data_IF_213363341959
#
_entry.id   IF_213363341959
#
_cell.length_a   1.000
_cell.length_b   1.000
_cell.length_c   1.000
_cell.angle_alpha   90.00
_cell.angle_beta   90.00
_cell.angle_gamma   90.00
#
_symmetry.space_group_name_H-M   'P 1'
#
loop_
_entity.id
_entity.type
_entity.pdbx_description
1 polymer ?
#
# COMPACT_ATOMS: atom_id res chain seq x y z
N UNK A 1 -9.68 13.79 7.94
CA UNK A 1 -10.30 12.36 7.43
C UNK A 1 -11.35 12.33 7.76
N UNK A 2 -12.57 11.68 6.82
CA UNK A 2 -13.80 11.62 7.10
C UNK A 2 -14.19 9.87 7.21
N UNK A 3 -15.30 9.69 8.02
CA UNK A 3 -15.32 8.52 8.72
C UNK A 3 -17.39 8.37 8.37
N UNK A 4 -17.80 7.20 8.20
CA UNK A 4 -18.72 6.50 7.99
C UNK A 4 -19.36 6.26 9.50
N UNK A 5 -20.27 7.08 10.00
CA UNK A 5 -21.20 6.41 11.51
C UNK A 5 -22.05 5.26 10.44
N UNK A 6 -21.64 3.97 10.86
CA UNK A 6 -22.51 2.73 11.16
C UNK A 6 -23.35 2.43 11.12
N UNK A 7 -23.93 3.07 12.26
CA UNK A 7 -25.82 2.93 12.16
C UNK A 7 -26.25 3.77 11.04
N UNK A 8 -25.95 5.06 11.31
CA UNK A 8 -26.76 5.82 10.67
C UNK A 8 -26.35 6.14 9.35
N UNK A 9 -25.36 5.94 8.84
CA UNK A 9 -25.14 5.42 7.40
C UNK A 9 -24.18 7.39 6.93
N UNK A 10 -24.34 7.71 8.25
CA UNK A 10 -23.71 9.71 7.54
C UNK A 10 -22.02 9.93 7.96
N UNK A 11 -21.78 10.79 7.07
CA UNK A 11 -19.90 11.24 6.49
C UNK A 11 -20.04 12.00 8.14
N UNK A 12 -18.84 11.56 8.73
CA UNK A 12 -18.82 13.05 9.83
C UNK A 12 -17.15 12.86 9.19
N UNK A 13 -16.91 14.41 9.29
CA UNK A 13 -15.16 15.18 9.33
C UNK A 13 -14.69 15.69 10.43
N UNK A 14 -13.46 14.64 10.48
CA UNK A 14 -12.78 14.46 11.39
C UNK A 14 -11.10 15.07 11.16
N UNK A 15 -10.65 15.73 12.23
CA UNK A 15 -9.55 16.58 12.21
C UNK A 15 -8.48 16.00 13.15
N UNK A 16 -6.69 15.93 12.85
CA UNK A 16 -5.94 15.90 13.69
C UNK A 16 -5.78 14.81 14.99
N UNK A 17 -6.18 15.13 16.21
CA UNK A 17 -5.62 14.06 17.31
C UNK A 17 -7.27 13.72 17.53
N UNK A 18 -8.55 14.22 16.77
CA UNK A 18 -9.87 13.96 17.36
C UNK A 18 -10.54 12.81 15.95
N UNK A 19 -9.49 11.90 15.66
CA UNK A 19 -10.53 10.84 14.88
C UNK A 19 -10.39 9.74 15.95
N UNK A 20 -11.82 9.16 16.01
CA UNK A 20 -12.37 8.48 16.80
C UNK A 20 -11.72 7.23 16.73
N UNK A 21 -11.74 5.76 17.21
CA UNK A 21 -11.49 4.76 16.64
C UNK A 21 -12.13 4.36 15.63
N UNK A 22 -11.92 3.45 14.58
CA UNK A 22 -12.64 3.41 13.31
C UNK A 22 -11.74 1.69 13.31
N UNK A 23 -12.86 1.04 12.56
CA UNK A 23 -12.78 0.10 11.05
C UNK A 23 -12.56 0.82 9.79
N UNK A 24 -11.67 -0.17 9.13
CA UNK A 24 -11.37 0.00 7.53
C UNK A 24 -11.83 -1.23 6.75
N UNK A 25 -12.19 -0.61 5.76
CA UNK A 25 -12.42 -1.68 4.67
C UNK A 25 -11.61 -1.65 3.35
N UNK A 26 -10.56 -2.82 3.19
CA UNK A 26 -10.18 -3.02 2.16
C UNK A 26 -10.93 -4.02 1.35
N UNK A 27 -11.35 -3.59 -0.14
CA UNK A 27 -12.06 -4.29 -1.10
C UNK A 27 -11.39 -3.93 -2.56
N UNK A 28 -11.63 -4.38 -3.24
CA UNK A 28 -11.81 -4.34 -4.96
C UNK A 28 -12.65 -3.76 -5.24
N UNK A 29 -12.43 -2.42 -6.38
CA UNK A 29 -13.53 -1.72 -7.03
C UNK A 29 -14.87 -2.58 -7.63
N UNK A 30 -15.92 -3.28 -7.94
CA UNK A 30 -16.86 -3.21 -8.74
C UNK A 30 -17.43 -2.31 -9.59
N UNK A 31 -18.81 -2.71 -10.45
CA UNK A 31 -19.14 -1.95 -11.48
C UNK A 31 -19.89 -0.75 -10.95
N UNK A 32 -20.75 -0.70 -9.51
CA UNK A 32 -21.15 0.30 -9.31
C UNK A 32 -20.55 0.61 -7.67
N UNK A 33 -19.95 1.27 -7.56
CA UNK A 33 -19.46 1.78 -6.53
C UNK A 33 -20.27 3.28 -5.37
N UNK A 34 -20.49 3.02 -4.66
CA UNK A 34 -21.26 4.26 -3.60
C UNK A 34 -19.65 5.35 -3.68
N UNK A 35 -20.41 6.57 -4.24
CA UNK A 35 -19.46 8.00 -4.37
C UNK A 35 -19.92 8.31 -2.87
N UNK A 36 -18.35 9.22 -2.44
CA UNK A 36 -19.65 10.41 -1.57
C UNK A 36 -20.39 10.96 -1.66
N UNK A 37 -20.55 11.47 -3.64
CA UNK A 37 -21.77 12.52 -3.96
C UNK A 37 -23.36 11.64 -3.78
N UNK A 38 -22.80 10.27 -4.17
CA UNK A 38 -24.17 9.40 -3.78
C UNK A 38 -24.37 9.08 -2.65
N UNK A 39 -23.69 8.55 -1.10
CA UNK A 39 -24.28 9.12 -0.06
C UNK A 39 -24.31 10.57 0.29
N UNK A 40 -24.33 11.61 0.01
CA UNK A 40 -24.81 13.04 -0.21
C UNK A 40 -26.04 13.14 -0.30
N UNK A 41 -26.33 12.71 -1.77
CA UNK A 41 -27.68 12.96 -2.56
C UNK A 41 -28.27 11.79 -2.29
N UNK A 42 -28.41 10.78 -1.13
CA UNK A 42 -29.32 9.27 -0.57
C UNK A 42 -29.39 8.79 -2.01
N UNK A 43 -28.86 8.68 -2.67
CA UNK A 43 -28.46 6.92 -4.13
C UNK A 43 -27.72 6.22 -3.79
N UNK A 44 -27.18 6.32 -2.36
CA UNK A 44 -25.73 5.47 -2.01
C UNK A 44 -26.69 3.91 -2.24
N UNK A 45 -28.04 3.50 -1.85
CA UNK A 45 -28.90 2.43 -1.61
C UNK A 45 -29.13 1.48 -2.96
N UNK A 46 -28.61 2.95 -4.32
CA UNK A 46 -29.25 2.17 -5.48
C UNK A 46 -28.26 1.74 -6.20
N UNK A 47 -27.03 1.81 -5.62
CA UNK A 47 -25.61 1.07 -6.30
C UNK A 47 -25.73 0.03 -5.62
N UNK A 48 -25.19 -1.00 -6.30
CA UNK A 48 -24.71 -2.37 -6.18
C UNK A 48 -23.53 -2.18 -5.58
N UNK A 49 -22.19 -1.70 -5.43
CA UNK A 49 -21.63 -1.44 -4.31
C UNK A 49 -21.97 -1.12 -2.80
N UNK A 50 -23.56 -0.19 -2.46
CA UNK A 50 -23.82 -0.26 -1.40
C UNK A 50 -23.93 -1.76 -0.40
N UNK A 51 -24.40 -2.81 -0.60
CA UNK A 51 -23.99 -4.28 0.35
C UNK A 51 -23.21 -4.51 0.73
N UNK A 52 -21.73 -4.25 0.54
CA UNK A 52 -20.22 -4.25 0.74
C UNK A 52 -20.22 -2.80 2.07
N UNK A 53 -20.99 -1.91 1.68
CA UNK A 53 -20.79 -0.84 2.80
C UNK A 53 -21.71 -1.00 4.12
N UNK A 54 -22.61 -1.72 3.91
CA UNK A 54 -23.98 -2.19 5.11
C UNK A 54 -23.60 -3.51 5.33
N UNK A 55 -22.55 -4.40 5.17
CA UNK A 55 -22.05 -5.54 5.33
C UNK A 55 -20.92 -4.99 6.56
N UNK A 56 -19.87 -4.11 6.04
CA UNK A 56 -18.74 -3.43 6.76
C UNK A 56 -19.61 -3.05 8.32
N UNK A 57 -20.44 -2.35 7.61
CA UNK A 57 -21.28 -1.25 9.03
C UNK A 57 -21.24 -2.22 10.28
N UNK A 58 -22.64 -2.97 9.09
CA UNK A 58 -22.89 -4.49 10.27
C UNK A 58 -22.17 -4.71 10.75
N UNK A 59 -20.58 -5.29 10.57
CA UNK A 59 -20.02 -6.36 11.20
C UNK A 59 -19.09 -5.24 12.38
N UNK A 60 -18.92 -3.89 11.71
CA UNK A 60 -18.14 -2.77 12.53
C UNK A 60 -19.23 -3.22 13.68
N UNK A 61 -20.75 -2.53 13.57
CA UNK A 61 -21.33 -2.59 14.92
C UNK A 61 -21.32 -4.04 15.64
N UNK A 62 -21.16 -5.03 15.48
CA UNK A 62 -21.22 -6.00 16.06
C UNK A 62 -19.43 -6.28 16.86
N UNK A 63 -18.42 -5.42 16.41
CA UNK A 63 -17.29 -5.03 16.82
C UNK A 63 -16.88 -4.40 17.53
N UNK A 64 -18.23 -3.73 18.05
CA UNK A 64 -18.02 -2.50 18.77
C UNK A 64 -17.98 -1.13 18.07
N UNK A 65 -17.20 -0.63 16.96
CA UNK A 65 -17.01 0.42 16.06
C UNK A 65 -18.23 1.42 16.05
N UNK A 66 -18.40 2.57 16.07
CA UNK A 66 -19.14 3.50 15.53
C UNK A 66 -19.12 3.91 14.21
N UNK A 67 -17.52 3.87 13.50
CA UNK A 67 -17.45 4.78 12.87
C UNK A 67 -16.48 3.63 11.86
N UNK A 68 -16.64 3.59 10.29
CA UNK A 68 -15.84 3.08 9.50
C UNK A 68 -15.08 3.91 8.28
N UNK A 69 -13.83 3.81 8.00
CA UNK A 69 -13.62 3.97 6.68
C UNK A 69 -13.83 3.32 5.62
N UNK A 70 -14.12 4.11 4.54
CA UNK A 70 -14.08 3.15 3.19
C UNK A 70 -13.88 4.38 2.20
N UNK A 71 -12.97 3.86 1.47
CA UNK A 71 -12.20 4.72 0.37
C UNK A 71 -13.11 5.03 -0.74
N UNK A 72 -14.09 4.70 -1.38
CA UNK A 72 -14.95 4.79 -2.25
C UNK A 72 -16.54 5.71 -1.70
N UNK A 73 -16.35 5.92 -0.66
CA UNK A 73 -17.63 7.46 -0.26
C UNK A 73 -16.71 7.61 0.96
N UNK A 74 -15.35 7.66 1.81
CA UNK A 74 -15.48 8.59 2.77
C UNK A 74 -14.36 9.78 1.84
N UNK A 75 -13.77 9.97 0.73
CA UNK A 75 -12.73 10.26 -0.01
C UNK A 75 -13.96 11.01 -1.13
N UNK A 76 -13.99 12.47 -1.05
CA UNK A 76 -14.46 13.26 -1.96
C UNK A 76 -13.11 13.11 -3.78
N UNK A 77 -13.93 12.24 -4.48
CA UNK A 77 -12.81 12.03 -5.03
C UNK A 77 -12.97 13.48 -6.52
N UNK A 78 -13.94 14.51 -6.53
CA UNK A 78 -13.93 15.21 -7.55
C UNK A 78 -13.28 16.58 -6.91
N UNK A 79 -12.61 16.51 -5.70
CA UNK A 79 -12.05 17.44 -5.18
C UNK A 79 -10.07 16.64 -4.96
N UNK A 80 -9.53 17.49 -5.75
CA UNK A 80 -8.17 16.77 -6.27
C UNK A 80 -7.13 17.58 -5.17
N UNK A 81 -7.35 18.04 -4.58
CA UNK A 81 -6.67 18.35 -2.97
C UNK A 81 -7.20 17.32 -2.22
N UNK A 82 -8.13 16.73 -1.88
CA UNK A 82 -8.93 15.88 -1.04
C UNK A 82 -8.41 14.35 -1.50
N UNK A 83 -8.19 14.39 -2.63
CA UNK A 83 -8.09 12.88 -3.38
C UNK A 83 -6.35 12.69 -3.63
N UNK A 84 -5.71 14.03 -3.59
CA UNK A 84 -4.05 14.14 -3.19
C UNK A 84 -3.44 13.68 -1.55
N UNK A 85 -4.43 14.42 -0.46
CA UNK A 85 -4.38 14.08 0.66
C UNK A 85 -4.36 12.61 1.16
N UNK A 86 -5.56 12.29 0.47
CA UNK A 86 -5.81 10.74 0.42
C UNK A 86 -5.34 9.64 0.47
N UNK A 87 -4.50 9.93 -0.95
CA UNK A 87 -3.55 9.23 -1.63
C UNK A 87 -2.36 8.72 -0.91
N UNK A 88 -1.79 10.02 -0.14
CA UNK A 88 -0.56 10.46 0.48
C UNK A 88 -0.89 9.99 2.04
N UNK A 89 -2.16 9.72 2.37
CA UNK A 89 -2.66 9.38 3.99
C UNK A 89 -2.79 7.93 4.07
N UNK A 90 -3.02 7.62 2.69
CA UNK A 90 -4.15 6.17 2.99
C UNK A 90 -3.55 4.97 3.64
N UNK A 91 -2.47 4.59 3.43
CA UNK A 91 -1.12 3.72 4.34
C UNK A 91 -1.33 3.93 5.89
N UNK A 92 -1.12 5.01 6.28
CA UNK A 92 -1.37 5.74 7.69
C UNK A 92 -2.60 5.48 8.53
N UNK A 93 -3.39 5.71 7.26
CA UNK A 93 -5.33 5.46 7.63
C UNK A 93 -5.60 3.82 8.02
N UNK A 94 -4.63 3.07 7.22
CA UNK A 94 -4.97 1.27 7.41
C UNK A 94 -4.04 1.19 8.57
N UNK A 95 -3.09 1.77 9.03
CA UNK A 95 -1.98 1.51 9.80
C UNK A 95 -2.99 2.07 11.08
N UNK A 96 -3.32 2.84 11.41
CA UNK A 96 -4.12 3.40 12.56
C UNK A 96 -5.63 3.07 12.64
N UNK A 97 -6.29 2.21 11.37
CA UNK A 97 -7.52 1.35 11.86
C UNK A 97 -7.26 0.50 12.96
N UNK A 98 -8.03 -0.02 13.68
CA UNK A 98 -8.38 -0.87 14.86
C UNK A 98 -8.31 -2.19 14.61
N UNK A 99 -9.64 -2.01 13.59
CA UNK A 99 -10.07 -3.41 12.49
C UNK A 99 -9.98 -3.06 11.22
N UNK A 100 -9.43 -3.77 10.07
CA UNK A 100 -9.23 -4.52 8.51
C UNK A 100 -10.45 -5.34 8.30
N UNK A 101 -11.76 -5.02 7.59
CA UNK A 101 -12.42 -5.71 7.04
C UNK A 101 -12.28 -6.44 5.97
N UNK A 102 -11.87 -7.42 5.13
CA UNK A 102 -11.48 -7.62 3.98
C UNK A 102 -13.10 -8.17 3.55
N UNK A 103 -13.38 -7.33 2.05
CA UNK A 103 -14.46 -7.88 1.52
C UNK A 103 -14.11 -8.43 -0.10
N UNK A 104 -14.17 -9.80 -0.02
CA UNK A 104 -14.26 -10.57 -1.22
C UNK A 104 -14.95 -11.03 -2.21
N UNK A 105 -15.21 -9.87 -3.07
CA UNK A 105 -16.03 -10.17 -4.03
C UNK A 105 -16.25 -11.16 -5.13
N UNK A 106 -15.45 -12.19 -5.57
CA UNK A 106 -15.31 -13.06 -6.53
C UNK A 106 -14.90 -14.14 -5.67
N UNK A 107 -15.15 -14.55 -3.95
CA UNK A 107 -15.49 -15.61 -3.69
C UNK A 107 -16.66 -16.12 -3.34
N UNK A 108 -17.36 -17.02 -2.96
CA UNK A 108 -18.58 -17.45 -3.22
C UNK A 108 -18.70 -17.54 -1.30
N UNK A 109 -19.39 -16.79 -0.90
CA UNK A 109 -19.87 -16.46 0.54
C UNK A 109 -20.14 -17.88 1.25
N UNK A 110 -20.48 -18.66 0.67
CA UNK A 110 -20.42 -20.28 1.70
C UNK A 110 -19.67 -21.04 1.04
N UNK A 111 -18.25 -20.74 0.69
CA UNK A 111 -16.70 -21.53 0.98
C UNK A 111 -16.75 -21.92 1.88
N UNK A 112 -16.11 -23.56 2.38
CA UNK A 112 -15.48 -23.82 4.03
C UNK A 112 -13.78 -23.16 3.88
N UNK A 113 -13.81 -22.86 4.68
CA UNK A 113 -12.31 -22.44 5.12
C UNK A 113 -11.17 -23.11 4.64
N UNK A 114 -11.12 -24.03 4.08
CA UNK A 114 -10.36 -25.38 3.34
C UNK A 114 -10.45 -24.56 1.69
N UNK A 115 -11.70 -24.32 1.13
CA UNK A 115 -11.92 -23.82 -0.03
C UNK A 115 -11.40 -22.39 -0.08
N UNK A 116 -11.81 -21.52 0.76
CA UNK A 116 -10.96 -19.74 1.04
C UNK A 116 -9.99 -20.57 0.23
N UNK A 117 -9.06 -21.01 1.77
CA UNK A 117 -7.27 -21.11 1.58
C UNK A 117 -7.07 -21.33 0.38
N UNK A 118 -7.92 -22.63 -0.45
CA UNK A 118 -7.30 -23.00 -1.99
C UNK A 118 -7.80 -21.53 -2.65
N UNK A 119 -8.41 -20.98 -2.77
CA UNK A 119 -9.28 -19.96 -4.12
C UNK A 119 -8.72 -18.50 -3.66
N UNK A 120 -8.15 -18.55 -2.60
CA UNK A 120 -7.53 -17.60 -2.14
C UNK A 120 -6.26 -16.43 -2.66
N UNK A 121 -5.18 -17.26 -3.09
CA UNK A 121 -4.64 -16.94 -4.15
C UNK A 121 -4.79 -16.02 -5.53
N UNK A 122 -5.87 -16.70 -6.26
CA UNK A 122 -6.69 -17.08 -7.24
C UNK A 122 -7.52 -15.11 -6.84
N UNK A 123 -7.69 -15.27 -6.13
CA UNK A 123 -9.05 -13.89 -5.62
C UNK A 123 -7.95 -12.72 -6.43
N UNK A 124 -9.35 -11.62 -6.62
CA UNK A 124 -8.79 -10.68 -7.06
C UNK A 124 -8.09 -9.74 -6.33
N UNK A 125 -8.60 -9.96 -4.64
CA UNK A 125 -7.59 -8.90 -4.00
C UNK A 125 -5.92 -8.88 -3.22
N UNK A 126 -6.07 -10.26 -3.85
CA UNK A 126 -4.64 -10.79 -3.40
C UNK A 126 -3.53 -9.97 -5.00
N UNK A 127 -4.39 -10.08 -6.52
CA UNK A 127 -3.81 -9.18 -7.30
C UNK A 127 -3.35 -7.96 -7.65
N UNK A 128 -4.34 -7.53 -6.50
CA UNK A 128 -4.27 -6.09 -6.67
C UNK A 128 -3.39 -5.13 -5.94
N UNK A 129 -2.70 -3.61 -6.76
CA UNK A 129 -1.10 -3.23 -6.13
C UNK A 129 -1.68 -2.50 -4.58
N UNK A 130 -3.11 -2.00 -4.74
CA UNK A 130 -3.63 -1.15 -3.80
C UNK A 130 -3.67 -1.75 -2.16
N UNK A 131 -3.85 -2.89 -2.83
CA UNK A 131 -4.26 -3.96 -1.27
C UNK A 131 -2.98 -4.81 -1.06
N UNK A 132 -1.81 -3.94 -1.37
CA UNK A 132 -0.75 -4.92 -0.50
C UNK A 132 -0.38 -3.73 0.55
N UNK A 133 -0.79 -2.63 0.36
CA UNK A 133 -0.56 -1.73 1.40
C UNK A 133 -2.03 -1.72 2.66
N UNK A 134 -3.18 -2.16 1.94
CA UNK A 134 -4.30 -2.44 3.06
C UNK A 134 -3.79 -3.76 3.66
N UNK A 135 -3.09 -4.68 3.65
CA UNK A 135 -2.75 -5.89 3.91
C UNK A 135 -1.43 -5.59 4.55
N UNK A 136 -0.34 -4.94 4.56
CA UNK A 136 0.72 -4.67 5.13
C UNK A 136 0.62 -3.65 6.41
N UNK A 137 -0.86 -2.62 6.56
CA UNK A 137 -0.67 -1.58 6.69
C UNK A 137 -1.37 -2.05 8.86
N UNK A 138 -2.64 -2.20 8.51
CA UNK A 138 -3.15 -3.23 9.76
C UNK A 138 -2.24 -3.76 10.86
N UNK A 139 -3.09 -3.83 11.86
CA UNK A 139 -1.98 -4.77 12.82
C UNK A 139 -2.20 -5.79 13.20
N UNK A 140 -4.24 -6.10 12.42
CA UNK A 140 -5.12 -7.57 13.00
C UNK A 140 -5.31 -7.64 11.19
N UNK A 141 -4.89 -8.56 10.31
CA UNK A 141 -5.22 -9.07 9.24
C UNK A 141 -5.10 -10.68 9.34
N UNK A 142 -5.97 -11.32 9.63
CA UNK A 142 -6.00 -12.62 9.31
C UNK A 142 -5.84 -13.20 8.05
N UNK A 143 -4.24 -14.39 7.93
CA UNK A 143 -4.31 -14.99 6.48
C UNK A 143 -3.24 -14.46 5.41
N UNK A 144 -2.05 -14.34 5.93
CA UNK A 144 -0.70 -14.43 4.97
C UNK A 144 0.22 -14.40 6.15
N UNK A 145 1.70 -14.97 6.09
CA UNK A 145 2.40 -15.11 7.30
C UNK A 145 2.77 -14.73 8.14
N UNK A 146 2.70 -15.16 9.36
CA UNK A 146 2.66 -14.27 10.74
C UNK A 146 3.28 -13.56 10.47
N UNK A 147 4.75 -13.46 10.34
CA UNK A 147 6.46 -12.38 10.26
C UNK A 147 5.99 -11.39 9.76
N UNK A 148 5.75 -11.47 9.06
CA UNK A 148 5.18 -9.95 7.49
C UNK A 148 3.69 -9.54 8.04
N UNK A 149 3.31 -10.18 8.70
CA UNK A 149 1.62 -9.65 9.24
C UNK A 149 1.81 -8.96 10.86
N UNK A 150 2.75 -9.34 11.66
CA UNK A 150 2.53 -8.30 12.78
C UNK A 150 2.70 -6.93 13.18
N UNK A 151 2.26 -6.33 12.16
CA UNK A 151 1.66 -5.04 12.20
C UNK A 151 2.39 -3.96 12.89
N UNK A 152 3.81 -4.19 12.93
CA UNK A 152 4.84 -3.37 13.80
C UNK A 152 5.33 -2.85 12.72
N UNK A 153 5.01 -1.57 12.54
CA UNK A 153 5.99 -0.44 11.42
C UNK A 153 7.04 -0.23 11.52
N UNK A 154 8.16 -0.81 12.56
CA UNK A 154 9.58 -1.34 12.69
C UNK A 154 10.04 -2.42 11.56
N UNK A 155 9.08 -3.36 11.36
CA UNK A 155 9.23 -4.48 10.56
C UNK A 155 9.23 -4.55 9.14
N UNK A 156 8.84 -3.65 8.28
CA UNK A 156 8.22 -3.70 7.35
C UNK A 156 9.93 -2.63 6.67
N UNK A 157 10.36 -2.30 7.47
CA UNK A 157 11.58 -1.47 7.61
C UNK A 157 12.77 -2.21 8.03
N UNK A 158 12.83 -3.28 8.16
CA UNK A 158 13.62 -4.52 8.30
C UNK A 158 13.78 -5.46 6.80
N UNK A 159 13.10 -4.97 5.59
CA UNK A 159 13.22 -5.64 4.74
C UNK A 159 14.05 -4.70 3.18
N UNK A 160 14.70 -4.83 2.70
CA UNK A 160 15.33 -4.10 1.69
C UNK A 160 14.48 -3.40 0.32
N UNK A 161 14.78 -2.50 0.21
CA UNK A 161 14.00 -1.69 -1.06
C UNK A 161 13.66 -3.08 -2.06
N UNK A 162 14.39 -3.93 -2.74
CA UNK A 162 14.06 -4.55 -3.42
C UNK A 162 13.01 -5.56 -3.28
N UNK A 163 13.19 -6.47 -2.11
CA UNK A 163 12.49 -7.34 -1.06
C UNK A 163 11.01 -6.27 -1.20
N UNK A 164 10.70 -5.07 -0.88
CA UNK A 164 9.39 -4.33 -0.76
C UNK A 164 9.11 -4.32 -1.90
N UNK A 165 9.76 -4.03 -2.95
CA UNK A 165 9.20 -3.67 -4.85
C UNK A 165 8.88 -5.60 -5.37
N UNK A 166 9.39 -6.59 -4.58
CA UNK A 166 9.02 -7.61 -5.39
C UNK A 166 7.72 -7.89 -4.78
N UNK A 167 7.27 -7.49 -3.55
CA UNK A 167 5.68 -7.85 -3.13
C UNK A 167 4.85 -7.46 -3.85
N UNK A 168 5.18 -6.43 -4.89
CA UNK A 168 4.36 -5.67 -6.12
C UNK A 168 4.34 -5.87 -7.70
N UNK A 169 5.38 -7.47 -7.76
CA UNK A 169 5.93 -7.81 -8.65
C UNK A 169 5.31 -8.36 -9.81
N UNK A 170 4.04 -9.28 -9.32
CA UNK A 170 2.79 -9.71 -9.77
C UNK A 170 1.43 -8.95 -9.80
N UNK A 171 1.50 -7.70 -8.79
CA UNK A 171 0.31 -6.95 -8.65
C UNK A 171 -0.38 -6.24 -9.93
N UNK A 172 -1.21 -6.16 -9.93
CA UNK A 172 -1.76 -5.43 -11.27
C UNK A 172 -2.44 -4.42 -10.61
N UNK A 173 -2.67 -2.72 -11.30
CA UNK A 173 -3.31 -1.58 -11.14
C UNK A 173 -4.23 -1.24 -12.35
N UNK A 174 -5.22 -0.35 -12.13
CA UNK A 174 -6.02 -0.42 -13.10
C UNK A 174 -5.32 0.85 -14.20
N UNK A 175 -4.71 1.94 -13.73
CA UNK A 175 -4.07 2.50 -13.78
C UNK A 175 -2.65 2.40 -14.05
N UNK A 176 -2.04 2.45 -15.08
CA UNK A 176 -0.35 2.61 -14.86
C UNK A 176 0.47 3.15 -13.81
N UNK A 177 -0.02 4.65 -13.73
CA UNK A 177 0.90 5.36 -12.59
C UNK A 177 0.48 5.09 -10.75
N UNK A 178 -0.96 4.38 -11.21
CA UNK A 178 -1.61 3.55 -9.86
C UNK A 178 -0.49 3.01 -8.99
N UNK A 179 0.23 2.09 -9.84
CA UNK A 179 1.67 1.45 -9.00
C UNK A 179 2.17 2.03 -8.58
N UNK A 180 2.91 3.17 -9.08
CA UNK A 180 3.70 3.96 -7.56
C UNK A 180 3.05 4.41 -6.95
N UNK A 181 1.71 4.69 -6.84
CA UNK A 181 0.81 5.93 -5.68
C UNK A 181 0.57 4.55 -4.91
N UNK A 182 0.04 3.41 -5.57
CA UNK A 182 0.34 2.05 -4.42
C UNK A 182 1.28 1.73 -3.70
N UNK A 183 2.43 1.95 -3.87
CA UNK A 183 3.92 1.82 -3.17
C UNK A 183 4.36 2.54 -2.36
N UNK A 184 3.81 4.20 -2.28
CA UNK A 184 4.09 5.21 -1.45
C UNK A 184 4.10 5.15 -0.12
N UNK A 185 3.60 5.01 1.11
CA UNK A 185 2.98 4.39 2.08
C UNK A 185 4.35 3.54 2.38
N UNK A 186 4.40 2.31 1.58
CA UNK A 186 5.84 0.97 1.88
C UNK A 186 6.98 1.57 1.90
N UNK A 187 7.52 2.74 1.51
CA UNK A 187 8.23 3.18 1.34
C UNK A 187 8.38 4.80 2.27
N UNK A 188 7.26 5.25 2.66
CA UNK A 188 7.47 6.25 3.56
C UNK A 188 7.58 7.33 2.59
N UNK A 189 6.91 7.44 1.20
CA UNK A 189 7.66 8.45 0.41
C UNK A 189 6.16 9.60 0.11
N UNK A 190 6.44 10.59 -0.12
CA UNK A 190 5.41 11.80 -0.36
C UNK A 190 5.81 12.45 -1.98
N UNK A 191 4.95 12.11 -3.18
CA UNK A 191 5.11 12.70 -4.11
C UNK A 191 3.94 12.99 -5.23
N UNK A 192 3.73 14.58 -5.66
CA UNK A 192 2.88 14.90 -5.79
C UNK A 192 2.02 13.53 -7.28
N UNK A 193 1.07 13.92 -7.26
CA UNK A 193 0.00 13.23 -8.10
C UNK A 193 0.16 13.69 -9.80
N UNK A 194 1.07 13.22 -10.60
CA UNK A 194 0.69 14.05 -12.04
C UNK A 194 -0.17 13.15 -12.61
N UNK A 195 -1.13 13.68 -13.68
CA UNK A 195 -1.62 13.33 -14.80
C UNK A 195 -1.10 13.26 -15.87
N UNK A 196 -1.18 12.07 -16.59
CA UNK A 196 -0.41 11.43 -17.65
C UNK A 196 0.88 11.10 -17.78
N UNK A 197 1.51 11.11 -16.71
CA UNK A 197 3.07 10.05 -16.95
C UNK A 197 3.32 8.72 -16.71
N UNK A 198 2.39 7.95 -16.93
CA UNK A 198 2.51 6.60 -16.97
C UNK A 198 3.65 6.00 -16.10
N UNK A 199 4.76 5.53 -17.21
CA UNK A 199 5.40 4.33 -16.20
C UNK A 199 6.14 5.09 -15.68
N UNK A 200 6.47 6.65 -15.95
CA UNK A 200 7.16 7.24 -15.44
C UNK A 200 6.94 7.87 -13.65
N UNK A 201 5.68 7.70 -13.23
CA UNK A 201 5.28 7.43 -12.33
C UNK A 201 6.03 6.74 -11.45
N UNK A 202 5.97 5.79 -11.58
CA UNK A 202 7.56 4.77 -10.95
C UNK A 202 8.65 4.59 -10.85
N UNK A 203 9.55 5.39 -11.92
CA UNK A 203 10.46 5.95 -12.03
C UNK A 203 11.04 6.89 -11.00
N UNK A 204 9.78 7.94 -10.87
CA UNK A 204 9.90 9.12 -9.66
C UNK A 204 9.54 8.51 -8.25
N UNK A 205 8.60 7.66 -8.37
CA UNK A 205 8.58 7.09 -6.67
C UNK A 205 9.90 6.26 -6.60
N UNK A 206 11.02 5.27 -7.21
CA UNK A 206 12.24 5.19 -7.39
C UNK A 206 13.44 6.16 -6.57
N UNK A 207 13.15 7.19 -7.56
CA UNK A 207 14.23 8.54 -7.39
C UNK A 207 13.48 9.16 -6.27
N UNK A 208 12.53 8.86 -5.28
CA UNK A 208 11.97 10.04 -4.48
C UNK A 208 12.16 8.76 -3.18
N UNK A 209 12.55 7.26 -3.22
CA UNK A 209 13.18 6.39 -2.70
C UNK A 209 15.10 6.44 -2.40
N UNK A 210 15.55 6.91 -3.30
CA UNK A 210 16.65 7.05 -3.56
C UNK A 210 16.99 8.40 -2.77
N UNK A 211 16.54 9.60 -2.66
CA UNK A 211 16.17 10.44 -1.91
C UNK A 211 16.62 10.20 -0.28
N UNK A 212 15.96 9.40 0.46
CA UNK A 212 15.14 9.37 1.62
C UNK A 212 15.84 7.66 1.80
N UNK A 213 16.76 6.84 1.12
CA UNK A 213 17.29 5.35 1.48
C UNK A 213 19.06 5.46 0.83
N UNK A 214 19.81 4.55 2.00
CA UNK A 214 21.25 4.51 0.87
C UNK A 214 20.87 2.72 0.84
N UNK A 215 19.64 2.25 0.49
CA UNK A 215 19.74 0.84 0.71
C UNK A 215 19.62 0.25 -1.02
N UNK A 216 21.00 0.20 -1.54
CA UNK A 216 21.44 -0.42 -3.38
C UNK A 216 20.71 -0.81 -3.69
N UNK A 217 19.84 -1.68 -3.16
CA UNK A 217 19.03 -3.01 -3.68
C UNK A 217 17.86 -2.57 -4.51
N UNK A 218 17.65 -1.46 -4.71
CA UNK A 218 16.98 -0.75 -6.09
C UNK A 218 17.19 -0.98 -7.06
N UNK A 219 19.02 -1.08 -7.49
CA UNK A 219 19.85 -0.99 -8.43
C UNK A 219 19.77 -2.62 -8.64
N UNK A 220 19.22 -3.97 -7.87
CA UNK A 220 19.23 -5.58 -8.09
C UNK A 220 17.91 -5.52 -8.89
N UNK A 221 17.60 -5.20 -9.66
CA UNK A 221 16.40 -5.83 -10.38
C UNK A 221 17.22 -6.57 -11.74
N UNK A 222 16.09 -7.34 -12.17
CA UNK A 222 16.72 -8.02 -13.47
C UNK A 222 15.62 -7.67 -15.04
N UNK A 223 16.33 -7.52 -16.06
CA UNK A 223 15.76 -7.48 -17.07
C UNK A 223 15.31 -8.75 -17.94
N UNK A 224 14.00 -8.91 -17.79
CA UNK A 224 13.32 -10.27 -17.68
C UNK A 224 12.87 -10.29 -19.56
N UNK A 225 13.05 -9.51 -19.91
CA UNK A 225 12.24 -8.79 -21.64
C UNK A 225 13.53 -9.98 -22.66
N UNK A 226 13.05 -10.84 -23.32
CA UNK A 226 13.42 -11.73 -24.69
C UNK A 226 13.50 -10.68 -25.59
N UNK A 227 12.91 -9.84 -26.02
CA UNK A 227 13.04 -8.75 -26.77
C UNK A 227 13.03 -7.10 -26.29
N UNK A 228 14.12 -6.65 -26.79
CA UNK A 228 14.41 -5.23 -26.71
C UNK A 228 13.70 -4.10 -27.26
N UNK A 229 12.63 -3.78 -26.56
CA UNK A 229 12.01 -2.39 -26.12
C UNK A 229 13.35 -1.43 -26.16
N UNK A 230 13.89 -1.10 -27.01
CA UNK A 230 15.38 -0.12 -26.71
C UNK A 230 14.95 1.28 -26.22
N UNK A 231 13.74 1.32 -26.15
CA UNK A 231 13.41 3.12 -25.73
C UNK A 231 13.30 3.01 -24.29
N UNK A 232 13.81 2.35 -23.53
CA UNK A 232 13.84 2.71 -21.94
C UNK A 232 15.49 2.69 -22.07
N UNK A 233 16.22 3.88 -21.50
CA UNK A 233 17.28 4.19 -20.75
C UNK A 233 17.99 4.28 -19.52
N UNK A 234 17.11 4.54 -19.22
CA UNK A 234 17.11 4.80 -17.26
C UNK A 234 17.88 3.66 -16.28
N UNK A 235 18.29 3.80 -15.57
CA UNK A 235 19.19 2.93 -14.98
C UNK A 235 18.06 2.26 -14.12
N UNK A 236 16.70 2.88 -13.88
CA UNK A 236 15.40 2.79 -12.86
C UNK A 236 14.49 1.82 -13.95
N UNK A 237 14.12 0.42 -13.45
CA UNK A 237 13.30 -0.41 -14.31
C UNK A 237 11.86 0.27 -14.34
N UNK A 238 11.11 0.26 -15.44
CA UNK A 238 9.83 0.72 -15.57
C UNK A 238 8.57 0.05 -14.40
N UNK A 239 8.83 -1.07 -13.93
CA UNK A 239 7.43 -1.22 -13.36
C UNK A 239 8.22 -2.42 -12.18
N UNK A 240 7.62 -2.55 -10.75
CA UNK A 240 7.80 -3.52 -9.87
C UNK A 240 8.03 -4.64 -10.66
N UNK A 241 7.33 -5.63 -11.64
CA UNK A 241 7.64 -7.36 -11.85
C UNK A 241 9.19 -7.32 -12.37
N UNK A 242 10.24 -6.13 -12.55
CA UNK A 242 11.04 -6.16 -12.90
C UNK A 242 12.44 -6.88 -11.32
N UNK A 243 11.58 -6.70 -9.93
CA UNK A 243 11.68 -6.58 -9.17
C UNK A 243 11.46 -8.68 -8.18
N UNK A 244 10.78 -9.22 -9.47
CA UNK A 244 9.89 -10.30 -8.70
C UNK A 244 10.99 -11.65 -8.29
N UNK A 245 12.40 -11.25 -9.04
CA UNK A 245 13.15 -12.29 -7.82
C UNK A 245 14.30 -12.07 -7.31
N UNK A 246 13.55 -10.87 -6.50
CA UNK A 246 14.62 -10.24 -5.41
C UNK A 246 13.99 -10.27 -3.89
N UNK A 247 12.92 -11.16 -4.13
CA UNK A 247 12.59 -11.88 -2.27
C UNK A 247 14.01 -11.99 -1.81
N UNK A 248 14.50 -12.59 -1.64
CA UNK A 248 15.95 -13.05 -0.88
C UNK A 248 16.84 -12.27 -0.72
N UNK A 249 17.45 -10.59 -1.40
CA UNK A 249 17.95 -10.14 -1.31
C UNK A 249 17.63 -8.71 0.13
N UNK A 250 18.46 -9.39 1.04
CA UNK A 250 18.24 -8.50 2.48
C UNK A 250 19.06 -6.88 1.70
N UNK A 251 18.72 -6.54 3.11
CA UNK A 251 19.10 -4.83 3.39
C UNK A 251 20.62 -5.61 3.85
N UNK A 252 21.47 -4.73 3.62
CA UNK A 252 23.31 -4.44 3.52
C UNK A 252 22.34 -4.64 5.89
N UNK A 253 23.21 -5.02 6.32
CA UNK A 253 22.87 -5.26 7.84
C UNK A 253 22.94 -3.81 8.61
N UNK A 254 21.77 -3.62 8.99
CA UNK A 254 21.94 -1.85 9.60
C UNK A 254 23.13 -1.53 10.53
N UNK A 255 23.51 -0.54 9.79
CA UNK A 255 23.98 0.75 10.51
C UNK A 255 23.34 1.76 10.72
N UNK A 256 22.29 1.72 11.40
CA UNK A 256 21.62 2.45 11.57
C UNK A 256 21.15 3.50 10.45
N UNK A 257 20.24 3.80 9.88
CA UNK A 257 19.46 5.53 9.62
C UNK A 257 20.39 6.33 10.74
N UNK A 258 20.88 7.50 10.04
CA UNK A 258 21.47 8.87 10.68
C UNK A 258 20.51 9.18 11.23
N UNK A 259 19.87 9.32 12.77
CA UNK A 259 19.47 10.43 12.93
C UNK A 259 19.89 12.03 12.53
N UNK A 260 19.06 12.28 11.81
CA UNK A 260 18.55 14.16 11.57
C UNK A 260 18.13 14.92 12.92
N UNK A 261 19.06 15.07 13.59
CA UNK A 261 19.28 16.43 14.59
C UNK A 261 18.64 17.67 13.45
N UNK A 262 18.11 18.12 13.77
CA UNK A 262 17.71 19.58 13.26
C UNK A 262 18.62 20.55 13.05
N UNK A 263 19.99 20.10 13.70
CA UNK A 263 20.90 21.35 14.03
C UNK A 263 22.01 21.26 12.78
N UNK A 264 21.89 20.09 11.62
CA UNK A 264 22.52 20.13 10.20
C UNK A 264 24.18 20.11 10.56
N UNK A 265 24.73 19.02 11.37
CA UNK A 265 25.73 18.34 11.46
C UNK A 265 26.16 17.12 11.93
N UNK A 266 27.08 16.54 10.63
CA UNK A 266 27.36 15.50 11.10
C UNK A 266 27.86 14.31 12.02
N UNK A 267 27.80 13.50 13.04
CA UNK A 267 27.98 12.89 13.51
C UNK A 267 29.24 11.65 13.02
N UNK A 268 30.38 12.01 13.02
CA UNK A 268 31.74 11.08 12.83
C UNK A 268 31.98 9.52 13.87
N UNK A 269 31.49 8.45 13.20
CA UNK A 269 31.70 7.61 14.06
C UNK A 269 33.11 6.79 13.38
N UNK A 270 34.35 6.50 14.09
CA UNK A 270 34.87 6.12 13.90
C UNK A 270 35.30 4.71 13.92
N UNK A 271 35.26 3.89 12.74
CA UNK A 271 36.55 2.48 12.75
C UNK A 271 35.98 1.31 12.64
N UNK A 272 36.03 0.84 11.25
CA UNK A 272 35.62 -0.49 11.12
C UNK A 272 35.84 -0.90 9.26
N UNK A 273 37.52 -0.83 9.06
CA UNK A 273 37.65 -1.02 7.49
C UNK A 273 37.51 -2.39 7.38
N UNK A 274 36.01 -2.74 7.05
CA UNK A 274 36.45 -4.01 6.27
C UNK A 274 37.00 -4.41 4.71
N UNK A 275 38.12 -4.69 4.67
CA UNK A 275 39.23 -4.53 3.40
C UNK A 275 38.77 -5.79 2.52
N UNK A 276 37.74 -5.39 1.65
CA UNK A 276 37.06 -6.07 0.07
C UNK A 276 38.62 -6.70 -0.56
N UNK A 277 38.92 -8.44 -0.58
CA UNK A 277 40.25 -8.21 -1.47
C UNK A 277 39.57 -9.25 -2.79
N UNK A 278 39.73 -8.69 -3.68
CA UNK A 278 39.42 -9.09 -4.81
C UNK A 278 40.22 -10.39 -5.28
N UNK A 279 39.74 -11.57 -5.38
CA UNK A 279 40.42 -12.76 -6.03
C UNK A 279 40.78 -12.74 -7.17
N UNK A 280 42.11 -12.69 -7.92
CA UNK A 280 42.06 -12.57 -9.13
C UNK A 280 41.71 -13.73 -9.64
N UNK A 281 40.74 -13.66 -10.78
CA UNK A 281 40.53 -14.91 -11.80
C UNK A 281 41.80 -15.44 -12.44
N UNK A 282 41.70 -16.28 -12.75
CA UNK A 282 43.02 -17.40 -13.47
C UNK A 282 42.21 -18.53 -13.97
#
# INVERSE_FOLDING_TARGET
MRLLQTRALKLFQFYGDFIPSYAILSHTWGLEEVTFQDMQNGKAASKTGYEKIQSCCDQAVEDGFQYCWIDTCCIDKTSSSELSEAINSMFSWYAKAERCYVHLSDLPPELSESDVLEELPDCRWFTRGWNLQELLAPKEITSIHEDALTGDYPNIEGYSVAQRLSWASERQTTRIKDMAYSLMGIFKVHMPLLYGEGWRAFERLQEEIIKISDDDSIFTWRDARSDADDTWTSLLPPAPSYFGGCSSIAAPAANYMIPRDDSGDDVAHAGGATRWRCHDAT
#
